data_IF_623721314255
#
_entry.id   IF_623721314255
#
_cell.length_a   1.000
_cell.length_b   1.000
_cell.length_c   1.000
_cell.angle_alpha   90.00
_cell.angle_beta   90.00
_cell.angle_gamma   90.00
#
_symmetry.space_group_name_H-M   'P 1'
#
loop_
_entity.id
_entity.type
_entity.pdbx_description
1 polymer ?
#
# COMPACT_ATOMS: atom_id res chain seq x y z
N UNK A 1 12.56 16.33 -6.18
CA UNK A 1 13.67 17.49 -5.89
C UNK A 1 13.48 18.46 -5.98
N UNK A 2 12.32 19.40 -6.49
CA UNK A 2 11.52 20.69 -6.51
C UNK A 2 11.98 21.12 -4.90
N UNK A 3 11.33 20.54 -3.84
CA UNK A 3 11.11 20.61 -3.04
C UNK A 3 12.69 20.94 -2.25
N UNK A 4 13.35 20.10 -2.32
CA UNK A 4 14.68 19.84 -2.06
C UNK A 4 15.34 21.11 -2.61
N UNK A 5 15.30 21.27 -3.62
CA UNK A 5 15.93 22.63 -4.26
C UNK A 5 15.48 24.01 -3.48
N UNK A 6 14.05 24.06 -3.49
CA UNK A 6 13.48 24.85 -2.43
C UNK A 6 14.09 25.14 -1.47
N UNK A 7 14.24 24.26 -0.44
CA UNK A 7 14.57 24.31 1.16
C UNK A 7 16.17 24.33 1.37
N UNK A 8 16.89 24.39 0.19
CA UNK A 8 18.38 24.77 -0.25
C UNK A 8 18.02 26.02 -0.28
N UNK A 9 17.41 26.37 -1.45
CA UNK A 9 17.68 28.07 -1.49
C UNK A 9 17.02 28.95 -0.61
N UNK A 10 16.17 28.37 0.69
CA UNK A 10 15.56 29.00 1.46
C UNK A 10 16.10 29.01 3.01
N UNK A 11 17.24 27.68 2.96
CA UNK A 11 17.72 27.53 4.27
C UNK A 11 19.15 26.93 4.06
N UNK A 12 19.59 27.37 3.10
CA UNK A 12 21.11 26.94 2.53
C UNK A 12 22.14 26.81 3.64
N UNK A 13 21.99 27.05 5.07
CA UNK A 13 22.95 26.49 5.53
C UNK A 13 22.09 25.43 7.03
N UNK A 14 21.19 24.84 6.29
CA UNK A 14 20.85 24.19 7.47
C UNK A 14 20.81 22.89 6.70
N UNK A 15 21.29 21.41 7.77
CA UNK A 15 21.38 20.40 7.20
C UNK A 15 20.37 19.49 6.68
N UNK A 16 20.54 18.79 5.64
CA UNK A 16 19.14 18.41 5.50
C UNK A 16 19.78 16.90 5.20
N UNK A 17 18.42 16.30 5.55
CA UNK A 17 18.14 14.85 5.78
C UNK A 17 17.33 14.01 4.56
N UNK A 18 17.69 13.12 3.84
CA UNK A 18 16.09 12.70 2.88
C UNK A 18 15.78 11.67 4.01
N UNK A 19 14.47 10.82 4.36
CA UNK A 19 14.26 10.10 4.71
C UNK A 19 12.96 9.30 3.78
N UNK A 20 13.49 8.11 3.08
CA UNK A 20 12.62 7.41 2.28
C UNK A 20 11.92 6.53 2.64
N UNK A 21 10.61 6.43 2.32
CA UNK A 21 9.07 5.89 2.60
C UNK A 21 9.35 4.46 2.05
N UNK A 22 10.10 3.79 0.99
CA UNK A 22 10.40 2.71 0.92
C UNK A 22 11.41 1.80 1.55
N UNK A 23 12.40 2.84 2.37
CA UNK A 23 13.20 2.44 3.22
C UNK A 23 13.59 1.15 4.00
N UNK A 24 11.95 1.05 4.60
CA UNK A 24 12.19 0.29 5.58
C UNK A 24 11.55 -1.17 4.95
N UNK A 25 11.60 -1.07 3.83
CA UNK A 25 10.80 -1.96 3.15
C UNK A 25 11.75 -2.45 1.95
N UNK A 26 12.98 -2.26 2.57
CA UNK A 26 14.24 -2.96 1.82
C UNK A 26 14.95 -4.16 2.30
N UNK A 27 14.03 -4.52 3.21
CA UNK A 27 14.74 -5.99 4.10
C UNK A 27 13.29 -7.35 3.45
N UNK A 28 12.98 -6.59 2.74
CA UNK A 28 12.05 -8.36 1.72
C UNK A 28 12.62 -8.88 1.12
N UNK A 29 12.36 -9.98 1.57
CA UNK A 29 13.45 -11.37 1.15
C UNK A 29 12.79 -11.27 -0.37
N UNK A 30 13.99 -11.81 -1.78
CA UNK A 30 13.78 -11.52 -3.13
C UNK A 30 12.51 -12.24 -3.37
N UNK A 31 11.84 -12.99 -2.84
CA UNK A 31 10.61 -13.63 -3.56
C UNK A 31 9.07 -12.90 -3.21
N UNK A 32 9.26 -11.81 -1.76
CA UNK A 32 8.54 -11.08 -1.71
C UNK A 32 8.51 -9.68 -2.73
N UNK A 33 9.22 -9.80 -3.25
CA UNK A 33 9.55 -8.08 -3.58
C UNK A 33 9.87 -8.30 -5.78
N UNK A 34 10.51 -9.31 -5.93
CA UNK A 34 10.17 -9.84 -7.40
C UNK A 34 8.83 -9.80 -8.16
N UNK A 35 8.25 -9.43 -9.21
CA UNK A 35 7.34 -9.78 -10.21
C UNK A 35 7.58 -10.99 -10.93
N UNK A 36 6.91 -11.99 -11.16
CA UNK A 36 6.35 -12.97 -12.03
C UNK A 36 6.25 -12.23 -13.37
N UNK A 37 7.82 -11.77 -13.50
CA UNK A 37 7.71 -11.38 -15.25
C UNK A 37 8.87 -11.30 -15.79
N UNK A 38 9.33 -11.62 -17.14
CA UNK A 38 10.83 -11.12 -17.65
C UNK A 38 11.69 -10.91 -16.98
N UNK A 39 12.21 -11.27 -16.07
CA UNK A 39 13.98 -10.95 -15.15
C UNK A 39 14.43 -10.16 -15.22
N UNK A 40 14.84 -9.56 -16.79
CA UNK A 40 15.44 -8.68 -17.49
C UNK A 40 14.49 -7.17 -16.91
N UNK A 41 13.27 -7.15 -16.98
CA UNK A 41 12.77 -5.82 -16.45
C UNK A 41 13.06 -5.63 -15.27
N UNK A 42 13.43 -6.04 -14.57
CA UNK A 42 13.95 -6.27 -12.77
C UNK A 42 15.26 -5.69 -12.85
N UNK A 43 16.62 -6.31 -13.87
CA UNK A 43 17.78 -5.81 -14.02
C UNK A 43 18.09 -4.81 -14.62
N UNK A 44 17.10 -4.62 -15.72
CA UNK A 44 17.09 -3.23 -16.53
C UNK A 44 16.76 -2.00 -16.09
N UNK A 45 15.49 -2.68 -15.67
CA UNK A 45 14.27 -1.14 -15.00
C UNK A 45 13.54 -1.20 -13.85
N UNK A 46 14.82 -1.67 -13.08
CA UNK A 46 14.52 -2.42 -11.93
C UNK A 46 12.83 -2.35 -11.19
N UNK A 47 11.93 -2.75 -11.88
CA UNK A 47 10.70 -2.97 -11.93
C UNK A 47 10.40 -4.48 -10.65
N UNK A 48 9.90 -3.73 -9.54
CA UNK A 48 10.23 -4.66 -8.52
C UNK A 48 8.98 -3.80 -7.50
N UNK A 49 8.80 -4.95 -6.00
CA UNK A 49 7.83 -4.33 -5.28
C UNK A 49 9.11 -3.56 -4.42
N UNK A 50 8.61 -2.13 -4.16
CA UNK A 50 9.33 -1.34 -3.21
C UNK A 50 8.46 -0.87 -1.95
N UNK A 51 7.20 -0.78 -1.90
CA UNK A 51 6.28 -0.66 -0.98
C UNK A 51 6.29 0.67 -0.31
N UNK A 52 5.55 1.18 0.33
CA UNK A 52 5.52 2.95 1.19
C UNK A 52 4.89 2.65 2.61
N UNK A 53 4.65 3.99 3.04
CA UNK A 53 4.48 4.25 4.13
C UNK A 53 5.55 3.37 5.60
N UNK A 54 6.53 3.46 4.90
CA UNK A 54 8.02 2.13 5.53
C UNK A 54 7.90 3.14 6.70
N UNK A 55 8.14 4.46 6.80
CA UNK A 55 8.59 5.45 8.34
C UNK A 55 7.27 5.31 9.08
N UNK A 56 5.84 5.07 8.91
CA UNK A 56 4.81 4.38 9.31
C UNK A 56 4.93 2.98 10.30
N UNK A 57 4.97 2.19 9.28
CA UNK A 57 5.19 0.73 9.72
C UNK A 57 6.26 0.41 10.61
N UNK A 58 7.27 0.82 10.43
CA UNK A 58 8.42 0.78 11.49
C UNK A 58 8.06 1.44 12.58
N UNK A 59 7.73 2.73 12.52
CA UNK A 59 7.53 3.80 14.41
C UNK A 59 6.86 2.80 15.23
N UNK A 60 5.03 2.45 14.12
CA UNK A 60 4.21 1.83 14.82
C UNK A 60 4.36 0.75 15.43
N UNK A 61 5.38 -0.71 14.56
CA UNK A 61 5.92 -1.77 15.42
C UNK A 61 6.75 -1.81 15.81
N UNK A 62 7.57 -0.64 15.84
CA UNK A 62 8.27 -0.36 17.17
C UNK A 62 7.79 0.23 18.42
N UNK A 63 6.79 1.16 18.43
CA UNK A 63 5.56 1.79 19.31
C UNK A 63 4.72 1.00 20.38
N UNK A 64 4.36 -0.53 19.15
CA UNK A 64 3.85 -2.14 19.59
C UNK A 64 4.48 -2.93 20.73
N UNK A 65 5.71 -2.55 20.60
CA UNK A 65 6.63 -3.54 20.79
C UNK A 65 6.86 -3.26 22.24
N UNK A 66 7.33 -1.65 22.41
CA UNK A 66 7.63 -0.74 23.78
C UNK A 66 6.59 -1.14 24.67
N UNK A 67 5.07 -0.84 23.80
CA UNK A 67 3.70 -0.87 24.89
C UNK A 67 3.34 -2.14 25.57
N UNK A 68 3.87 -3.14 24.70
CA UNK A 68 4.34 -4.27 24.89
C UNK A 68 5.24 -5.23 26.22
N UNK A 69 6.10 -4.04 26.20
CA UNK A 69 7.50 -4.21 27.29
C UNK A 69 8.35 -5.59 26.46
N UNK A 70 8.15 -6.02 24.97
CA UNK A 70 8.92 -6.83 24.79
C UNK A 70 9.80 -6.57 23.68
N UNK A 71 10.61 -7.34 23.42
CA UNK A 71 11.81 -6.81 22.28
C UNK A 71 11.55 -6.84 20.91
N UNK A 72 11.38 -5.84 20.12
CA UNK A 72 10.70 -5.96 18.72
C UNK A 72 11.45 -7.85 17.92
N UNK A 73 12.29 -7.54 18.38
CA UNK A 73 13.34 -9.43 17.57
C UNK A 73 12.62 -10.41 17.89
N UNK A 74 11.44 -10.57 19.00
CA UNK A 74 10.72 -11.59 19.40
C UNK A 74 9.74 -11.44 18.80
N UNK A 75 8.96 -10.70 17.88
CA UNK A 75 7.77 -10.13 17.36
C UNK A 75 7.74 -10.53 16.05
N UNK A 76 6.21 -10.98 15.49
CA UNK A 76 6.32 -10.80 14.28
C UNK A 76 4.60 -9.96 14.66
N UNK A 77 4.60 -9.30 14.05
CA UNK A 77 3.86 -8.07 13.67
C UNK A 77 2.99 -7.71 12.67
N UNK A 78 1.67 -7.60 12.13
CA UNK A 78 0.98 -7.43 10.82
C UNK A 78 0.40 -5.43 11.02
N UNK A 79 1.19 -4.93 10.29
CA UNK A 79 1.15 -3.47 10.96
C UNK A 79 -0.07 -2.98 9.70
N UNK A 80 -1.55 -2.33 10.25
CA UNK A 80 -2.23 -1.65 9.01
C UNK A 80 -2.05 0.01 9.24
N UNK A 81 -1.37 0.33 7.99
CA UNK A 81 -1.39 2.03 8.03
C UNK A 81 -2.54 2.01 7.17
N UNK A 82 -4.04 2.67 7.89
CA UNK A 82 -5.27 2.89 7.08
C UNK A 82 -5.17 4.22 7.13
N UNK A 83 -5.19 5.12 6.32
CA UNK A 83 -5.28 6.37 5.86
C UNK A 83 -5.92 6.65 4.54
N UNK A 84 -6.01 7.45 4.20
CA UNK A 84 -6.44 8.04 2.78
C UNK A 84 -5.70 7.28 1.42
N UNK A 85 -4.74 6.93 1.38
CA UNK A 85 -3.79 6.23 1.35
C UNK A 85 -3.56 5.08 2.52
N UNK A 86 -3.95 3.16 1.92
CA UNK A 86 -4.22 2.47 3.06
C UNK A 86 -2.92 1.17 2.83
N UNK A 87 -2.24 0.53 3.54
CA UNK A 87 -1.12 -0.65 3.62
C UNK A 87 -0.89 -1.07 4.91
N UNK A 88 -0.97 -2.94 4.14
CA UNK A 88 -0.59 -3.38 5.59
C UNK A 88 0.88 -4.38 5.25
N UNK A 89 1.79 -4.32 6.04
CA UNK A 89 3.00 -4.67 6.25
C UNK A 89 2.98 -5.89 7.06
N UNK A 90 3.57 -6.72 6.68
CA UNK A 90 4.18 -8.44 7.69
C UNK A 90 5.57 -7.65 7.91
N UNK A 91 5.94 -7.96 9.48
CA UNK A 91 7.34 -7.52 10.17
C UNK A 91 7.18 -8.83 10.97
N UNK A 92 8.41 -9.01 10.98
CA UNK A 92 8.75 -9.95 11.59
C UNK A 92 10.60 -9.69 12.12
N UNK A 93 11.16 -10.11 13.65
CA UNK A 93 12.13 -9.22 13.80
C UNK A 93 12.44 -8.09 13.53
N UNK A 94 11.34 -6.90 13.76
CA UNK A 94 11.68 -5.57 13.03
C UNK A 94 12.06 -5.62 11.88
N UNK A 95 12.13 -6.31 10.98
CA UNK A 95 12.19 -6.11 9.56
C UNK A 95 11.27 -6.07 8.84
N UNK A 96 10.84 -5.61 8.08
CA UNK A 96 9.26 -5.93 6.68
C UNK A 96 9.77 -6.78 5.84
N UNK A 97 8.79 -8.46 6.09
CA UNK A 97 9.35 -9.69 5.53
C UNK A 97 8.11 -9.20 4.07
N UNK A 98 6.87 -8.53 3.64
CA UNK A 98 6.15 -8.34 2.76
C UNK A 98 5.42 -6.83 3.11
N UNK A 99 4.91 -6.39 2.26
CA UNK A 99 3.98 -5.21 2.51
C UNK A 99 2.81 -5.26 0.82
N UNK A 100 1.43 -4.55 1.38
CA UNK A 100 0.36 -4.57 0.14
C UNK A 100 0.67 -3.79 -1.07
N UNK A 101 1.52 -2.51 -0.23
CA UNK A 101 2.07 -1.67 -1.73
C UNK A 101 3.10 -2.31 -2.50
N UNK A 102 2.72 -2.44 -3.49
CA UNK A 102 3.97 -2.80 -5.20
C UNK A 102 5.11 -1.29 -5.56
N UNK A 103 5.26 -1.85 -6.88
CA UNK A 103 6.05 -0.72 -7.72
C UNK A 103 5.72 0.81 -7.44
N UNK A 104 4.15 0.69 -7.77
CA UNK A 104 3.73 1.97 -6.97
C UNK A 104 3.23 1.93 -5.51
N UNK A 105 2.66 3.41 -5.42
CA UNK A 105 1.13 3.20 -4.23
C UNK A 105 0.00 2.97 -4.61
N UNK A 106 -0.06 2.48 -5.46
CA UNK A 106 -1.45 2.17 -6.30
C UNK A 106 -2.29 0.80 -5.93
N UNK A 107 -1.06 -0.38 -6.01
CA UNK A 107 -1.62 -1.53 -5.45
C UNK A 107 -1.36 -1.96 -4.50
N UNK A 108 -2.00 -3.19 -3.67
CA UNK A 108 -2.62 -3.57 -2.45
C UNK A 108 -4.16 -3.27 -1.97
N UNK A 109 -4.12 -2.98 -0.87
CA UNK A 109 -6.39 -2.64 -0.77
C UNK A 109 -6.63 -1.58 -1.38
N UNK A 110 -7.91 -1.78 -1.63
CA UNK A 110 -8.67 -0.61 -2.15
C UNK A 110 -8.39 0.66 -0.88
N UNK A 111 -8.41 1.63 -1.48
CA UNK A 111 -8.28 2.75 -0.94
C UNK A 111 -9.23 3.79 -0.73
N UNK A 112 -9.22 5.24 -0.19
CA UNK A 112 -10.04 6.48 -0.78
C UNK A 112 -10.37 6.84 -1.53
N UNK A 113 -9.19 6.77 -3.07
CA UNK A 113 -9.23 7.27 -4.27
C UNK A 113 -8.98 6.14 -4.91
N UNK A 114 -8.05 5.13 -4.68
CA UNK A 114 -7.33 4.05 -5.47
C UNK A 114 -7.46 2.76 -5.39
N UNK A 115 -7.72 2.30 -6.94
CA UNK A 115 -8.23 1.26 -6.86
C UNK A 115 -7.62 -0.13 -6.24
N UNK A 116 -6.66 -0.19 -5.74
CA UNK A 116 -5.22 -0.99 -5.69
C UNK A 116 -5.84 -2.38 -6.32
N UNK A 117 -4.98 -3.56 -5.66
CA UNK A 117 -4.68 -4.65 -6.36
C UNK A 117 -6.44 -4.94 -7.72
N UNK A 118 -5.82 -4.99 -8.99
CA UNK A 118 -7.21 -5.56 -9.87
C UNK A 118 -6.71 -6.38 -10.86
N UNK A 119 -7.17 -6.85 -11.77
CA UNK A 119 -6.49 -7.90 -13.38
C UNK A 119 -5.90 -6.45 -13.61
N UNK A 120 -4.89 -6.99 -14.44
CA UNK A 120 -3.99 -6.17 -15.36
C UNK A 120 -4.74 -5.86 -16.78
N UNK A 121 -5.10 -6.36 -16.97
CA UNK A 121 -6.05 -7.07 -18.25
C UNK A 121 -6.98 -5.81 -18.37
N UNK A 122 -7.97 -5.51 -17.10
CA UNK A 122 -8.57 -4.27 -16.98
C UNK A 122 -8.06 -3.23 -17.70
N UNK A 123 -6.65 -2.79 -17.81
CA UNK A 123 -5.89 -1.33 -18.19
C UNK A 123 -6.19 -1.22 -19.68
N UNK A 124 -5.81 -2.50 -20.51
CA UNK A 124 -5.67 -2.94 -21.79
C UNK A 124 -7.27 -2.85 -22.24
N UNK A 125 -8.24 -3.40 -21.34
CA UNK A 125 -9.48 -2.64 -21.79
C UNK A 125 -10.00 -1.58 -21.91
N UNK A 126 -9.77 -0.56 -20.63
CA UNK A 126 -9.86 0.52 -20.83
C UNK A 126 -9.49 1.60 -21.77
N UNK A 127 -8.05 1.33 -22.26
CA UNK A 127 -7.53 1.67 -23.09
C UNK A 127 -7.84 1.20 -24.93
N UNK A 128 -8.10 0.43 -24.86
CA UNK A 128 -8.91 -0.27 -26.26
C UNK A 128 -10.49 -0.50 -26.59
N UNK A 129 -10.78 -0.99 -25.65
CA UNK A 129 -12.79 -0.56 -26.31
C UNK A 129 -13.01 0.86 -25.46
N UNK A 130 -12.64 1.61 -24.52
CA UNK A 130 -13.31 2.39 -24.32
C UNK A 130 -12.54 3.77 -24.66
N UNK A 131 -11.35 3.13 -25.75
CA UNK A 131 -10.53 4.75 -26.45
C UNK A 131 -9.70 5.91 -25.21
N UNK A 132 -9.34 5.21 -23.87
CA UNK A 132 -8.67 5.91 -22.63
C UNK A 132 -7.42 6.23 -22.69
N UNK A 133 -7.04 7.01 -22.88
CA UNK A 133 -5.10 7.21 -23.10
C UNK A 133 -4.61 6.53 -21.50
N UNK A 134 -3.57 6.25 -21.56
CA UNK A 134 -2.93 5.79 -20.57
C UNK A 134 -2.91 6.59 -18.89
N UNK A 135 -2.84 8.06 -19.42
CA UNK A 135 -2.89 9.14 -18.67
C UNK A 135 -4.44 8.89 -18.05
N UNK A 136 -5.07 8.97 -18.39
CA UNK A 136 -6.76 8.82 -18.40
C UNK A 136 -6.51 7.46 -17.71
N UNK A 137 -6.26 6.46 -17.78
CA UNK A 137 -6.70 5.24 -16.96
C UNK A 137 -5.35 5.28 -15.87
N UNK A 138 -4.33 5.82 -15.81
CA UNK A 138 -3.36 5.67 -14.80
C UNK A 138 -4.15 7.07 -13.55
N UNK A 139 -5.07 7.99 -14.05
CA UNK A 139 -5.84 9.34 -13.27
C UNK A 139 -7.39 8.41 -12.93
N UNK A 140 -7.63 7.72 -13.40
CA UNK A 140 -8.91 6.85 -13.26
C UNK A 140 -8.44 5.94 -11.94
N UNK A 141 -7.49 4.79 -12.09
CA UNK A 141 -7.02 3.98 -11.05
C UNK A 141 -6.45 4.82 -9.45
N UNK A 142 -6.05 6.00 -9.92
CA UNK A 142 -5.45 6.91 -8.65
C UNK A 142 -6.22 7.64 -7.81
N UNK A 143 -7.28 8.30 -8.88
CA UNK A 143 -8.15 9.55 -8.20
C UNK A 143 -9.62 9.46 -8.53
N UNK A 144 -10.06 8.28 -8.87
CA UNK A 144 -11.62 8.37 -9.56
C UNK A 144 -12.21 6.86 -8.87
N UNK A 145 -11.22 5.98 -8.23
CA UNK A 145 -11.13 4.19 -7.89
C UNK A 145 -11.58 4.29 -6.31
N UNK A 146 -11.53 3.20 -5.68
CA UNK A 146 -11.32 3.17 -4.56
C UNK A 146 -12.57 3.16 -3.75
N UNK A 147 -13.28 3.32 -2.57
CA UNK A 147 -14.56 3.77 -2.10
C UNK A 147 -15.03 4.92 -2.49
N UNK A 148 -14.61 5.73 -2.78
CA UNK A 148 -15.09 6.57 -4.11
C UNK A 148 -15.32 6.45 -4.98
N UNK A 149 -14.68 5.73 -5.83
CA UNK A 149 -15.19 5.18 -7.18
C UNK A 149 -16.61 4.11 -6.82
N UNK A 150 -16.54 3.14 -5.82
CA UNK A 150 -17.71 2.34 -5.93
C UNK A 150 -18.76 3.00 -5.25
N UNK A 151 -18.66 3.51 -4.73
CA UNK A 151 -19.52 4.96 -3.78
C UNK A 151 -20.48 5.94 -4.90
N UNK A 152 -19.41 6.24 -5.33
CA UNK A 152 -20.22 7.94 -6.11
C UNK A 152 -20.34 8.87 -4.82
N UNK A 153 -19.81 9.24 -3.92
CA UNK A 153 -20.09 10.22 -2.65
C UNK A 153 -18.66 10.68 -2.29
N UNK A 154 -18.01 9.74 -1.32
CA UNK A 154 -17.09 10.07 -1.01
C UNK A 154 -16.01 9.13 -0.83
N UNK A 155 -14.52 10.00 -0.91
CA UNK A 155 -13.39 9.30 -0.28
C UNK A 155 -13.65 9.10 1.63
N UNK A 156 -14.07 9.86 1.86
CA UNK A 156 -13.89 10.02 3.50
C UNK A 156 -14.87 9.28 3.97
N UNK A 157 -14.09 8.12 5.02
CA UNK A 157 -14.92 6.81 5.66
C UNK A 157 -16.17 7.92 6.89
N UNK A 158 -15.71 8.20 6.88
CA UNK A 158 -16.96 9.49 7.90
C UNK A 158 -18.35 9.70 7.16
N UNK A 159 -18.07 10.17 6.03
CA UNK A 159 -19.19 10.50 5.13
C UNK A 159 -19.71 8.74 4.70
N UNK A 160 -18.88 8.11 4.01
CA UNK A 160 -19.18 6.60 4.03
C UNK A 160 -20.55 5.72 4.80
N UNK A 161 -19.75 5.64 5.95
CA UNK A 161 -20.43 5.16 7.29
C UNK A 161 -21.77 5.53 7.48
N UNK A 162 -21.91 7.08 7.87
CA UNK A 162 -22.85 7.64 7.82
C UNK A 162 -24.21 7.80 6.21
N UNK A 163 -23.73 7.34 4.91
CA UNK A 163 -24.39 7.40 3.96
C UNK A 163 -24.80 5.98 3.68
N UNK A 164 -24.14 5.04 4.11
CA UNK A 164 -24.13 3.46 4.28
C UNK A 164 -25.70 2.96 4.90
N UNK A 165 -26.13 3.74 5.80
CA UNK A 165 -27.44 3.38 6.71
C UNK A 165 -28.63 3.27 5.21
N UNK A 166 -28.40 4.15 4.74
CA UNK A 166 -29.84 4.21 3.35
C UNK A 166 -29.04 4.25 2.16
N UNK A 167 -27.35 4.08 1.73
CA UNK A 167 -27.19 3.87 0.44
C UNK A 167 -26.45 2.83 0.54
N UNK A 168 -26.60 1.71 -0.45
CA UNK A 168 -26.49 0.31 -0.82
C UNK A 168 -25.04 0.44 -1.41
N UNK A 169 -24.42 1.29 -2.14
CA UNK A 169 -23.36 1.40 -2.75
C UNK A 169 -22.59 1.85 -2.07
N UNK A 170 -22.44 3.04 -0.78
CA UNK A 170 -21.72 3.26 0.06
C UNK A 170 -21.76 2.19 1.24
N UNK A 171 -22.44 1.45 1.33
CA UNK A 171 -22.51 -0.08 2.60
C UNK A 171 -21.53 -1.22 1.53
N UNK A 172 -21.47 -1.16 -0.18
CA UNK A 172 -20.80 -1.72 -0.62
C UNK A 172 -19.34 -1.43 -0.40
N UNK A 173 -19.11 -0.25 -0.68
CA UNK A 173 -17.77 0.67 -0.42
C UNK A 173 -16.86 0.16 0.19
N UNK A 174 -17.70 0.24 1.52
CA UNK A 174 -16.82 0.06 3.24
C UNK A 174 -17.02 -1.98 3.23
N UNK A 175 -17.83 -2.63 2.55
CA UNK A 175 -17.58 -3.99 2.67
C UNK A 175 -16.11 -4.37 1.37
N UNK A 176 -16.41 -3.71 0.56
CA UNK A 176 -15.33 -4.28 -0.49
C UNK A 176 -14.00 -3.85 0.41
N UNK A 177 -13.85 -2.67 1.21
CA UNK A 177 -12.78 -2.17 1.85
C UNK A 177 -11.86 -3.06 2.36
N UNK A 178 -13.20 -3.47 3.85
CA UNK A 178 -12.79 -4.29 4.55
C UNK A 178 -12.51 -5.86 4.04
N UNK A 179 -13.01 -6.03 3.18
CA UNK A 179 -12.98 -7.77 2.58
C UNK A 179 -11.38 -7.61 2.19
N UNK A 180 -10.76 -6.54 1.16
CA UNK A 180 -9.59 -6.38 0.91
C UNK A 180 -8.57 -6.62 2.21
N UNK A 181 -8.62 -5.98 3.21
CA UNK A 181 -8.20 -5.82 4.25
C UNK A 181 -7.80 -7.42 5.00
N UNK A 182 -9.02 -7.69 5.01
CA UNK A 182 -8.98 -9.20 5.81
C UNK A 182 -8.51 -10.32 4.87
N UNK A 183 -8.47 -10.08 3.24
CA UNK A 183 -7.29 -10.63 2.59
C UNK A 183 -6.23 -10.63 2.51
N UNK A 184 -5.54 -9.81 3.00
CA UNK A 184 -3.77 -9.12 3.41
C UNK A 184 -3.73 -9.70 4.61
N UNK A 185 -4.84 -9.46 5.62
CA UNK A 185 -4.86 -10.05 7.15
C UNK A 185 -4.43 -11.82 7.20
N UNK A 186 -5.11 -12.22 6.33
CA UNK A 186 -5.37 -13.82 6.41
C UNK A 186 -4.14 -14.30 5.80
N UNK A 187 -3.71 -13.83 4.65
CA UNK A 187 -2.42 -14.16 3.40
C UNK A 187 -1.23 -14.49 4.51
N UNK A 188 -1.04 -13.27 5.59
CA UNK A 188 0.29 -12.64 5.98
C UNK A 188 -0.32 -13.61 7.51
N UNK A 189 -1.05 -14.02 7.92
CA UNK A 189 -0.99 -15.09 9.05
C UNK A 189 -0.76 -16.32 8.51
N UNK A 190 -1.24 -17.14 7.49
CA UNK A 190 -1.37 -18.41 7.08
C UNK A 190 -0.08 -18.62 6.84
N UNK A 191 0.75 -17.56 5.98
CA UNK A 191 2.21 -17.61 6.14
C UNK A 191 3.29 -17.71 7.28
N UNK A 192 2.79 -17.17 8.35
CA UNK A 192 2.83 -18.02 9.74
C UNK A 192 2.51 -19.25 10.00
N UNK A 193 1.67 -20.07 9.52
CA UNK A 193 1.27 -21.35 9.99
C UNK A 193 2.18 -22.35 9.02
N UNK A 194 2.42 -22.27 7.56
CA UNK A 194 2.58 -23.14 6.89
C UNK A 194 4.28 -22.91 6.89
N UNK A 195 5.29 -22.36 7.97
CA UNK A 195 6.12 -22.15 8.44
C UNK A 195 6.26 -23.12 10.06
N UNK A 196 5.56 -23.75 10.27
CA UNK A 196 5.21 -24.28 11.85
C UNK A 196 5.84 -26.16 10.89
N UNK A 197 5.32 -26.50 9.50
CA UNK A 197 5.25 -28.29 9.28
C UNK A 197 6.37 -28.48 8.04
N UNK A 198 7.23 -27.71 7.97
CA UNK A 198 8.61 -28.13 7.64
C UNK A 198 9.87 -28.23 8.24
#
# INVERSE_FOLDING_TARGET
IIGINACKALMPNTPMAAVFDTAFHQTMPEQAYIYPLPYELYEQHKIRRYGFHGTSHKYVSQAAADMMNKDIKDLKIISCHLGNGASIAAIKEGKSIDTSMGFTPLAGVAMGTRAGNIDPAIATFLMEELGLSSAEVTNLMNKKSGVLGISGISSDFRDLIEAAKTNKRAQLALDVFYYKIKTFLCSYEIGRASCRER
#
